data_IF_789048201386
#
_entry.id   IF_789048201386
#
_cell.length_a   1.000
_cell.length_b   1.000
_cell.length_c   1.000
_cell.angle_alpha   90.00
_cell.angle_beta   90.00
_cell.angle_gamma   90.00
#
_symmetry.space_group_name_H-M   'P 1'
#
loop_
_entity.id
_entity.type
_entity.pdbx_description
1 polymer ?
#
# COMPACT_ATOMS: atom_id res chain seq x y z
N UNK A 1 19.37 9.87 -13.46
CA UNK A 1 19.70 10.26 -12.03
C UNK A 1 20.38 8.80 -11.29
N UNK A 2 21.28 8.86 -10.51
CA UNK A 2 21.67 7.51 -9.35
C UNK A 2 21.29 7.77 -8.55
N UNK A 3 20.29 6.72 -8.39
CA UNK A 3 19.41 6.05 -7.60
C UNK A 3 19.76 5.43 -6.36
N UNK A 4 19.19 5.42 -5.23
CA UNK A 4 18.85 4.19 -4.47
C UNK A 4 18.13 3.52 -3.91
N UNK A 5 17.77 2.41 -3.97
CA UNK A 5 16.20 2.10 -3.37
C UNK A 5 16.77 0.72 -2.67
N UNK A 6 15.98 0.71 -1.47
CA UNK A 6 16.13 -0.34 -0.96
C UNK A 6 14.71 -1.10 -0.98
N UNK A 7 14.70 -2.19 -0.39
CA UNK A 7 13.50 -3.18 -0.60
C UNK A 7 13.81 -3.96 -2.36
N UNK A 8 14.40 -3.19 -3.19
CA UNK A 8 14.10 -3.19 -4.25
C UNK A 8 13.95 -4.86 -5.02
N UNK A 9 14.23 -6.02 -4.35
CA UNK A 9 13.48 -7.46 -4.58
C UNK A 9 12.43 -7.76 -4.18
N UNK A 10 11.49 -6.90 -3.67
CA UNK A 10 10.42 -7.28 -3.29
C UNK A 10 9.22 -6.86 -4.42
N UNK A 11 7.58 -7.03 -4.17
CA UNK A 11 6.72 -7.38 -5.31
C UNK A 11 6.73 -5.52 -5.83
N UNK A 12 6.84 -4.36 -4.87
CA UNK A 12 6.87 -2.77 -5.59
C UNK A 12 8.48 -2.66 -6.01
N UNK A 13 9.32 -3.25 -5.68
CA UNK A 13 10.88 -3.00 -5.71
C UNK A 13 11.07 -3.34 -7.07
N UNK A 14 10.85 -4.79 -7.81
CA UNK A 14 11.36 -4.99 -9.14
C UNK A 14 10.69 -4.36 -9.99
N UNK A 15 9.19 -4.27 -9.78
CA UNK A 15 8.48 -2.99 -11.01
C UNK A 15 9.20 -1.36 -10.75
N UNK A 16 9.41 -1.00 -10.07
CA UNK A 16 10.11 0.30 -9.39
C UNK A 16 11.93 0.06 -10.43
N UNK A 17 12.22 -0.96 -9.90
CA UNK A 17 14.10 -1.08 -10.56
C UNK A 17 13.54 -1.21 -12.00
N UNK A 18 12.62 -1.87 -13.10
CA UNK A 18 12.74 -1.91 -14.01
C UNK A 18 12.38 -0.82 -14.80
N UNK A 19 11.29 -0.28 -14.06
CA UNK A 19 11.13 1.19 -14.32
C UNK A 19 11.83 2.00 -14.87
N UNK A 20 12.58 1.90 -13.61
CA UNK A 20 13.89 3.37 -13.27
C UNK A 20 15.13 3.17 -14.66
N UNK A 21 15.32 1.76 -14.38
CA UNK A 21 16.35 1.25 -15.66
C UNK A 21 15.84 1.48 -17.23
N UNK A 22 14.44 1.33 -17.84
CA UNK A 22 13.97 1.80 -18.99
C UNK A 22 14.15 3.18 -18.90
N UNK A 23 13.49 4.16 -18.12
CA UNK A 23 13.76 5.52 -18.09
C UNK A 23 15.74 6.15 -17.78
N UNK A 24 16.34 4.97 -18.17
CA UNK A 24 17.95 5.83 -17.88
C UNK A 24 18.44 6.08 -16.87
N UNK A 25 17.79 5.96 -15.32
CA UNK A 25 18.61 6.09 -14.30
C UNK A 25 19.47 4.89 -14.15
N UNK A 26 20.92 5.07 -13.15
CA UNK A 26 21.73 4.16 -12.71
C UNK A 26 20.92 4.10 -10.86
N UNK A 27 20.69 2.60 -11.10
CA UNK A 27 20.10 2.32 -10.23
C UNK A 27 21.51 1.34 -9.06
N UNK A 28 21.78 1.40 -7.81
CA UNK A 28 21.91 0.81 -6.97
C UNK A 28 21.00 0.47 -6.19
N UNK A 29 20.79 -1.21 -5.83
CA UNK A 29 19.51 -1.84 -5.41
C UNK A 29 20.43 -2.27 -3.33
N UNK A 30 19.81 -1.65 -2.57
CA UNK A 30 20.00 -2.26 -1.49
C UNK A 30 19.10 -2.87 -0.87
N UNK A 31 19.94 -4.20 -0.01
CA UNK A 31 18.92 -5.30 0.38
C UNK A 31 20.04 -6.09 1.48
N UNK A 32 19.00 -6.80 2.68
CA UNK A 32 19.67 -7.94 3.47
C UNK A 32 20.48 -8.88 3.41
N UNK A 33 19.89 -9.50 2.42
CA UNK A 33 20.58 -11.13 1.85
C UNK A 33 21.56 -10.85 0.87
N UNK A 34 22.48 -11.91 1.05
CA UNK A 34 23.85 -11.65 -0.09
C UNK A 34 23.08 -12.04 -1.17
N UNK A 35 23.76 -11.78 -2.45
CA UNK A 35 22.95 -11.97 -3.56
C UNK A 35 22.82 -12.91 -4.72
N UNK A 36 23.57 -14.09 -3.34
CA UNK A 36 23.81 -15.86 -4.36
C UNK A 36 22.21 -16.42 -3.22
N UNK A 37 21.61 -15.49 -2.13
CA UNK A 37 20.31 -15.84 -1.55
C UNK A 37 19.31 -15.71 -1.95
N UNK A 38 19.57 -14.83 -3.17
CA UNK A 38 18.26 -14.17 -3.88
C UNK A 38 17.76 -15.29 -4.61
N UNK A 39 16.04 -15.16 -4.80
CA UNK A 39 15.67 -16.10 -5.23
C UNK A 39 15.53 -15.41 -7.00
N UNK A 40 16.41 -15.93 -7.63
CA UNK A 40 16.65 -15.21 -8.97
C UNK A 40 15.57 -15.79 -9.54
N UNK A 41 15.09 -17.01 -9.73
CA UNK A 41 13.65 -17.81 -10.61
C UNK A 41 12.54 -16.49 -10.44
N UNK A 42 12.25 -15.57 -9.09
CA UNK A 42 11.37 -15.20 -8.63
C UNK A 42 11.80 -13.49 -9.37
N UNK A 43 13.07 -12.93 -9.26
CA UNK A 43 13.68 -11.75 -9.98
C UNK A 43 13.53 -12.10 -11.45
N UNK A 44 13.50 -13.07 -11.89
CA UNK A 44 13.09 -13.00 -13.73
C UNK A 44 14.99 -13.09 -14.37
N UNK A 45 15.47 -13.48 -15.27
CA UNK A 45 15.94 -13.23 -15.73
C UNK A 45 16.78 -11.98 -16.47
N UNK A 46 17.78 -11.61 -16.19
CA UNK A 46 18.53 -10.32 -16.68
C UNK A 46 17.89 -9.01 -15.10
N UNK A 47 17.31 -9.46 -13.97
CA UNK A 47 17.16 -8.41 -13.45
C UNK A 47 18.12 -7.32 -12.89
N UNK A 48 18.99 -8.09 -12.69
CA UNK A 48 20.58 -7.78 -12.17
C UNK A 48 21.39 -6.77 -13.79
N UNK A 49 20.95 -6.86 -14.81
CA UNK A 49 21.32 -6.22 -16.25
C UNK A 49 21.50 -4.67 -15.58
N UNK A 50 22.38 -3.71 -15.39
CA UNK A 50 22.47 -2.24 -15.57
C UNK A 50 22.27 -1.95 -13.62
N UNK A 51 22.07 -3.38 -12.73
CA UNK A 51 21.89 -2.81 -11.77
C UNK A 51 22.75 -3.08 -10.80
N UNK A 52 23.33 -2.06 -10.14
CA UNK A 52 24.22 -2.25 -8.79
C UNK A 52 23.64 -3.09 -7.63
N UNK A 53 23.82 -4.39 -6.95
CA UNK A 53 23.16 -4.44 -6.07
C UNK A 53 24.45 -4.92 -5.15
N UNK A 54 23.92 -3.98 -3.62
CA UNK A 54 24.81 -4.27 -2.15
C UNK A 54 23.84 -4.82 -1.26
N UNK A 55 24.85 -5.88 -0.49
CA UNK A 55 24.46 -6.44 0.74
C UNK A 55 24.30 -4.89 1.71
N UNK A 56 23.27 -4.88 2.40
CA UNK A 56 23.14 -3.99 3.86
C UNK A 56 21.72 -3.89 4.39
N UNK A 57 22.25 -4.01 5.67
CA UNK A 57 20.55 -3.78 6.50
C UNK A 57 20.56 -2.21 6.48
N UNK A 58 19.27 -1.26 6.29
CA UNK A 58 18.81 -0.44 6.76
C UNK A 58 19.03 0.15 8.10
N UNK A 59 19.48 -0.67 9.24
CA UNK A 59 19.49 -0.26 10.80
C UNK A 59 21.40 -0.54 10.72
N UNK A 60 21.88 -0.75 9.81
CA UNK A 60 23.35 -0.43 10.02
C UNK A 60 23.85 0.81 9.20
N UNK A 61 23.60 1.91 9.89
CA UNK A 61 23.62 3.05 9.53
C UNK A 61 24.78 3.81 8.75
N UNK A 62 25.97 2.91 9.56
CA UNK A 62 26.99 3.72 8.31
C UNK A 62 27.62 2.70 7.23
N UNK A 63 27.42 1.51 7.12
CA UNK A 63 27.19 0.87 6.18
C UNK A 63 26.20 1.55 4.95
N UNK A 64 25.23 1.72 5.27
CA UNK A 64 24.51 2.08 4.29
C UNK A 64 24.89 3.78 4.35
N UNK A 65 25.17 4.80 4.91
CA UNK A 65 25.75 5.96 4.30
C UNK A 65 26.72 5.90 3.59
N UNK A 66 27.57 4.70 3.74
CA UNK A 66 28.32 4.53 2.43
C UNK A 66 27.67 4.74 1.55
N UNK A 67 26.82 3.56 1.06
CA UNK A 67 26.11 3.11 -0.36
C UNK A 67 25.53 4.02 -0.34
N UNK A 68 24.83 5.34 -0.17
CA UNK A 68 23.86 6.48 0.20
C UNK A 68 25.11 7.13 -0.73
N UNK A 69 25.95 7.61 -0.23
CA UNK A 69 26.94 8.30 -1.20
C UNK A 69 27.12 8.57 -2.35
N UNK A 70 27.25 10.04 -2.87
CA UNK A 70 27.20 10.45 -4.39
C UNK A 70 25.87 9.73 -5.52
N UNK A 71 24.54 9.37 -4.56
CA UNK A 71 23.03 9.07 -5.12
C UNK A 71 22.29 10.23 -5.42
N UNK A 72 21.87 10.80 -6.11
CA UNK A 72 21.14 12.00 -6.33
C UNK A 72 19.59 12.09 -5.84
N UNK A 73 18.84 10.95 -5.26
CA UNK A 73 17.71 10.78 -4.95
C UNK A 73 17.34 9.29 -4.27
N UNK A 74 16.55 8.82 -3.10
CA UNK A 74 16.14 7.87 -2.39
C UNK A 74 15.07 7.26 -2.81
N UNK A 75 14.91 5.93 -3.25
CA UNK A 75 13.46 5.02 -2.67
C UNK A 75 13.62 4.25 -1.75
N UNK A 76 12.76 4.51 -0.71
CA UNK A 76 13.40 3.43 0.06
C UNK A 76 11.45 2.40 0.38
N UNK A 77 11.57 1.36 -0.03
CA UNK A 77 10.43 0.14 0.02
C UNK A 77 10.89 -0.43 1.20
N UNK A 78 12.04 -0.92 1.99
CA UNK A 78 12.49 -2.25 2.51
C UNK A 78 11.59 -1.66 3.99
N UNK A 79 10.67 -2.64 4.59
CA UNK A 79 10.01 -2.68 5.28
C UNK A 79 8.93 -3.96 5.67
N UNK A 80 8.94 -4.22 6.67
CA UNK A 80 7.83 -5.45 6.87
C UNK A 80 6.49 -4.93 6.48
N UNK A 81 5.94 -5.70 5.94
CA UNK A 81 4.56 -4.99 5.22
C UNK A 81 3.73 -5.10 5.63
N UNK A 82 3.18 -5.94 6.64
CA UNK A 82 2.45 -5.87 7.46
C UNK A 82 1.85 -6.51 8.90
N UNK A 83 1.64 -6.51 9.90
CA UNK A 83 1.67 -6.62 11.20
C UNK A 83 2.07 -7.95 11.27
N UNK A 84 1.68 -8.92 10.65
CA UNK A 84 1.88 -10.37 11.00
C UNK A 84 3.30 -10.89 10.55
N UNK A 85 4.08 -10.08 10.23
CA UNK A 85 5.50 -10.42 9.33
C UNK A 85 6.55 -10.53 10.37
N UNK A 86 6.22 -9.93 11.66
CA UNK A 86 7.07 -10.12 12.62
C UNK A 86 6.65 -9.37 14.02
N UNK A 87 7.15 -10.15 15.03
CA UNK A 87 6.72 -9.21 16.48
C UNK A 87 6.51 -7.63 16.28
N UNK A 88 5.90 -6.65 17.12
CA UNK A 88 5.27 -5.70 17.31
C UNK A 88 6.74 -4.56 16.98
N UNK A 89 7.62 -4.91 18.07
CA UNK A 89 8.93 -3.97 18.31
C UNK A 89 10.12 -4.32 17.14
N UNK A 90 9.65 -5.22 16.23
CA UNK A 90 10.77 -5.66 15.25
C UNK A 90 9.77 -5.03 13.81
N UNK A 91 8.77 -4.85 14.16
CA UNK A 91 8.43 -4.07 12.81
C UNK A 91 8.51 -2.54 13.10
N UNK A 92 8.42 -2.22 14.15
CA UNK A 92 8.92 -0.89 14.63
C UNK A 92 10.28 -0.36 14.39
N UNK A 93 11.35 -1.18 14.87
CA UNK A 93 12.55 -1.12 14.77
C UNK A 93 12.97 -0.98 13.42
N UNK A 94 12.35 -1.68 12.71
CA UNK A 94 12.85 -2.06 10.96
C UNK A 94 11.73 -0.88 10.43
N UNK A 95 10.76 -0.69 9.95
CA UNK A 95 9.96 0.01 9.21
C UNK A 95 10.69 1.75 10.09
N UNK A 96 10.74 2.01 11.43
CA UNK A 96 10.77 2.91 11.71
C UNK A 96 12.09 3.98 12.01
N UNK A 97 13.07 3.02 13.06
CA UNK A 97 14.43 3.29 12.95
C UNK A 97 15.16 2.93 11.57
N UNK A 98 15.01 1.96 10.47
CA UNK A 98 15.42 1.92 9.38
C UNK A 98 15.21 3.15 8.65
N UNK A 99 13.85 3.97 8.59
CA UNK A 99 13.64 4.82 7.40
C UNK A 99 14.29 6.17 7.88
N UNK A 100 14.11 6.23 9.58
CA UNK A 100 15.20 7.53 9.92
C UNK A 100 16.56 7.11 9.27
N UNK A 101 16.89 6.28 9.77
CA UNK A 101 18.61 5.81 8.94
C UNK A 101 18.56 5.88 7.85
N UNK A 102 18.12 6.03 7.09
CA UNK A 102 17.56 6.31 5.41
C UNK A 102 18.04 7.59 5.27
N UNK A 103 16.94 8.47 5.98
CA UNK A 103 16.41 9.98 5.63
C UNK A 103 17.44 10.80 6.54
N UNK A 104 18.54 10.30 7.73
CA UNK A 104 19.52 10.36 8.22
C UNK A 104 20.63 10.91 7.25
N UNK A 105 21.05 9.03 6.93
CA UNK A 105 21.98 9.22 5.66
C UNK A 105 21.79 10.23 4.56
N UNK A 106 20.51 10.00 3.86
CA UNK A 106 20.46 11.36 2.93
C UNK A 106 20.87 12.62 3.56
N UNK A 107 20.56 13.20 4.67
CA UNK A 107 20.75 14.40 5.10
C UNK A 107 22.34 14.55 4.90
N UNK A 108 23.14 13.70 5.68
CA UNK A 108 24.16 13.57 5.71
C UNK A 108 24.84 13.69 4.29
N UNK A 109 24.68 13.19 3.45
CA UNK A 109 25.31 12.88 2.00
C UNK A 109 24.72 14.28 0.94
N UNK A 110 23.85 14.93 1.52
CA UNK A 110 23.27 15.90 1.02
C UNK A 110 22.32 15.80 -0.03
N UNK A 111 21.94 14.36 0.41
CA UNK A 111 20.43 14.40 -0.30
C UNK A 111 19.05 15.04 -0.36
N UNK A 112 18.63 15.35 -1.61
CA UNK A 112 17.48 16.21 -1.21
C UNK A 112 15.72 15.69 -1.83
N UNK A 113 15.89 14.56 -2.42
CA UNK A 113 14.69 14.10 -2.76
C UNK A 113 14.79 12.63 -2.45
N UNK A 114 13.58 11.95 -1.63
CA UNK A 114 13.09 10.83 -1.32
C UNK A 114 11.88 10.50 -1.49
N UNK A 115 11.67 9.12 -2.15
CA UNK A 115 10.43 9.06 -1.96
C UNK A 115 9.91 7.58 -1.49
N UNK A 116 9.15 7.34 -0.31
CA UNK A 116 8.95 6.35 0.77
C UNK A 116 7.93 5.50 0.31
N UNK A 117 7.72 4.12 1.04
CA UNK A 117 6.69 3.16 0.77
C UNK A 117 6.22 3.62 2.31
N UNK A 118 4.95 4.27 2.26
CA UNK A 118 3.40 4.04 3.36
C UNK A 118 2.89 3.04 2.59
N UNK A 119 1.46 3.14 3.65
CA UNK A 119 0.19 2.18 3.27
C UNK A 119 -0.65 3.14 3.37
N UNK A 120 -1.43 2.36 2.93
CA UNK A 120 -3.37 2.85 3.14
C UNK A 120 -3.59 2.58 4.48
N UNK A 121 -2.74 1.67 5.19
CA UNK A 121 -3.23 1.46 6.86
C UNK A 121 -2.26 2.70 7.51
N UNK A 122 -1.70 3.51 7.08
CA UNK A 122 -1.57 4.89 8.01
C UNK A 122 -2.65 5.93 8.51
N UNK A 123 -3.97 4.85 7.75
CA UNK A 123 -5.78 5.39 7.87
C UNK A 123 -5.79 4.93 9.57
N UNK A 124 -5.39 3.70 9.62
CA UNK A 124 -6.05 2.52 10.89
C UNK A 124 -7.24 1.73 10.75
N UNK A 125 -7.70 1.93 9.43
CA UNK A 125 -8.99 1.02 9.42
C UNK A 125 -8.65 -0.56 9.74
N UNK A 126 -7.94 -0.95 8.49
CA UNK A 126 -7.98 -2.33 8.10
C UNK A 126 -7.24 -3.72 8.91
N UNK A 127 -6.14 -2.90 9.79
CA UNK A 127 -5.44 -4.04 10.89
C UNK A 127 -5.54 -2.68 12.50
N UNK A 128 -6.54 -2.28 12.29
CA UNK A 128 -6.51 -1.66 13.71
C UNK A 128 -7.67 -2.51 15.08
N UNK A 129 -6.78 -2.72 16.12
CA UNK A 129 -7.50 -3.24 16.84
C UNK A 129 -8.81 -2.77 17.56
N UNK A 130 -8.87 -1.70 17.33
CA UNK A 130 -9.77 -0.94 18.08
C UNK A 130 -11.02 -0.48 16.19
N UNK A 131 -12.45 -0.58 16.42
CA UNK A 131 -13.08 0.28 15.25
C UNK A 131 -12.66 1.90 15.10
N UNK A 132 -12.68 1.77 13.70
CA UNK A 132 -12.60 3.38 12.95
C UNK A 132 -13.19 3.96 12.42
N UNK A 133 -13.93 4.63 12.83
CA UNK A 133 -15.22 5.46 11.85
C UNK A 133 -14.73 6.29 10.73
N UNK A 134 -15.18 5.71 9.67
CA UNK A 134 -14.67 6.42 7.89
C UNK A 134 -15.70 7.69 8.50
N UNK A 135 -15.03 9.09 7.78
CA UNK A 135 -16.33 9.91 8.22
C UNK A 135 -16.83 10.24 6.89
N UNK A 136 -15.73 10.60 5.99
CA UNK A 136 -16.13 10.54 4.54
C UNK A 136 -15.75 9.96 3.42
N UNK A 137 -16.18 10.11 2.19
CA UNK A 137 -15.80 9.53 0.94
C UNK A 137 -15.47 10.39 -0.47
N UNK A 138 -14.83 10.30 -1.55
CA UNK A 138 -14.11 9.49 -1.31
C UNK A 138 -13.02 10.15 -0.25
N UNK A 139 -11.78 9.01 0.51
CA UNK A 139 -11.42 9.32 1.33
C UNK A 139 -9.73 10.04 0.87
N UNK A 140 -9.37 10.62 1.55
CA UNK A 140 -7.97 11.83 0.99
C UNK A 140 -7.26 12.13 2.15
N UNK A 141 -5.87 12.70 2.29
CA UNK A 141 -5.07 12.32 3.39
C UNK A 141 -5.21 13.35 4.43
N UNK A 142 -6.48 14.20 3.97
CA UNK A 142 -6.84 15.17 5.41
C UNK A 142 -7.87 14.53 6.40
N UNK A 143 -8.19 13.11 6.18
CA UNK A 143 -8.72 12.24 6.86
C UNK A 143 -7.96 11.95 7.99
N UNK A 144 -8.74 11.60 9.19
CA UNK A 144 -8.73 11.40 10.29
C UNK A 144 -7.59 10.22 10.53
N UNK A 145 -6.36 9.92 11.00
CA UNK A 145 -6.08 8.37 10.65
C UNK A 145 -6.16 8.16 12.52
N UNK A 146 -6.58 7.19 13.25
CA UNK A 146 -6.73 6.01 14.33
C UNK A 146 -5.80 4.81 14.22
N UNK A 147 -4.52 4.52 14.29
CA UNK A 147 -3.58 3.75 14.24
C UNK A 147 -3.57 3.07 15.81
N UNK A 148 -3.83 1.72 15.91
CA UNK A 148 -3.76 1.03 16.69
C UNK A 148 -2.97 -0.56 16.61
N UNK A 149 -2.65 -0.36 15.59
CA UNK A 149 -1.64 -2.07 15.34
C UNK A 149 -0.44 -1.43 14.66
N UNK A 150 1.06 -2.29 15.12
CA UNK A 150 1.78 -2.11 15.17
C UNK A 150 2.78 -1.31 13.32
N UNK A 151 2.19 -2.04 12.53
CA UNK A 151 1.88 -2.00 11.75
C UNK A 151 1.60 -0.71 10.85
N UNK A 152 0.58 -0.28 11.21
CA UNK A 152 -0.02 0.75 10.68
C UNK A 152 0.21 2.41 11.54
N UNK A 153 0.90 1.90 12.70
CA UNK A 153 1.96 3.09 14.06
C UNK A 153 2.55 3.40 12.84
N UNK A 154 3.60 2.62 12.69
CA UNK A 154 5.26 2.85 11.79
C UNK A 154 4.64 3.07 10.75
N UNK A 155 3.61 3.19 9.66
CA UNK A 155 3.79 3.71 8.51
C UNK A 155 3.38 5.45 8.83
N UNK A 156 2.29 5.85 9.77
CA UNK A 156 2.36 6.93 10.72
C UNK A 156 3.68 7.56 10.89
N UNK A 157 4.19 6.97 11.81
CA UNK A 157 6.05 7.57 11.68
C UNK A 157 6.79 7.38 10.75
N UNK A 158 6.75 6.54 9.59
CA UNK A 158 7.42 6.72 8.57
C UNK A 158 6.93 8.39 7.57
N UNK A 159 5.79 8.78 7.97
CA UNK A 159 5.17 10.32 7.16
C UNK A 159 5.65 11.00 8.08
N UNK A 160 5.66 10.62 9.55
CA UNK A 160 6.57 12.00 10.38
C UNK A 160 7.73 12.12 10.43
N UNK A 161 8.43 11.15 9.95
CA UNK A 161 9.89 10.73 9.83
C UNK A 161 10.42 12.03 8.43
N UNK A 162 9.36 11.99 7.05
CA UNK A 162 9.47 12.61 6.42
C UNK A 162 9.80 14.25 6.71
N UNK A 163 8.53 14.48 7.18
CA UNK A 163 8.25 15.90 7.71
C UNK A 163 9.01 16.38 8.74
N UNK A 164 9.09 15.54 9.46
CA UNK A 164 10.89 16.24 10.82
C UNK A 164 11.75 16.83 9.77
N UNK A 165 12.49 15.48 8.48
CA UNK A 165 13.67 15.80 8.16
C UNK A 165 13.58 17.05 6.55
N UNK A 166 12.01 16.97 6.23
CA UNK A 166 11.69 18.38 5.85
C UNK A 166 12.25 19.79 6.25
N UNK A 167 11.30 19.69 7.67
CA UNK A 167 11.92 21.23 9.00
C UNK A 167 13.35 21.15 9.01
N UNK A 168 13.92 20.51 8.97
CA UNK A 168 15.29 19.58 9.70
C UNK A 168 16.41 20.53 8.75
N UNK A 169 16.42 19.92 7.62
CA UNK A 169 17.23 19.42 6.41
C UNK A 169 16.55 19.85 5.02
N UNK A 170 16.01 20.27 5.06
CA UNK A 170 14.89 20.67 3.65
C UNK A 170 14.94 19.48 2.42
N UNK A 171 14.40 18.39 3.31
CA UNK A 171 14.63 17.01 2.31
C UNK A 171 12.97 16.92 1.63
N UNK A 172 13.02 17.57 0.74
CA UNK A 172 11.21 17.21 -0.04
C UNK A 172 11.24 15.53 -0.56
N UNK A 173 10.12 14.79 0.24
CA UNK A 173 10.06 13.76 0.19
C UNK A 173 8.03 13.51 -0.09
N UNK A 174 8.22 11.98 -0.86
CA UNK A 174 6.67 12.16 -0.72
C UNK A 174 6.56 10.58 0.14
N UNK A 175 5.82 9.93 1.00
CA UNK A 175 5.33 9.05 1.13
C UNK A 175 3.96 8.65 1.10
N UNK A 176 4.29 7.44 -0.29
CA UNK A 176 3.19 6.76 -1.27
C UNK A 176 2.54 5.90 -0.10
N UNK A 177 0.97 6.14 0.21
CA UNK A 177 0.26 5.20 0.84
C UNK A 177 -0.54 4.46 0.05
N UNK A 178 0.39 2.97 -0.20
CA UNK A 178 -0.30 2.37 -1.19
C UNK A 178 -0.97 1.25 -0.54
N UNK A 179 -2.25 0.64 -1.59
CA UNK A 179 -3.14 -0.10 -0.95
C UNK A 179 -2.52 -1.84 -1.63
N UNK A 180 -3.25 -2.59 -1.62
CA UNK A 180 -3.20 -3.84 -2.10
C UNK A 180 -2.33 -3.79 -3.19
N UNK A 181 -1.32 -3.78 -3.66
CA UNK A 181 -0.10 -4.27 -4.70
C UNK A 181 0.04 -5.94 -5.49
N UNK A 182 -0.94 -5.42 -6.83
CA UNK A 182 -0.81 -6.80 -7.51
C UNK A 182 -0.26 -6.28 -8.85
N UNK A 183 0.13 -7.57 -9.15
CA UNK A 183 1.20 -7.28 -10.65
C UNK A 183 -0.18 -8.12 -12.01
N UNK A 184 -0.28 -7.20 -13.06
CA UNK A 184 -1.46 -7.49 -14.19
C UNK A 184 -0.20 -8.88 -14.55
N UNK A 185 0.04 -10.23 -14.61
CA UNK A 185 0.40 -11.26 -15.19
C UNK A 185 -0.28 -12.34 -15.84
N UNK A 186 -0.31 -12.52 -17.15
CA UNK A 186 -0.92 -13.83 -17.55
C UNK A 186 -1.20 -14.98 -16.34
N UNK A 187 -0.28 -15.46 -15.91
CA UNK A 187 0.35 -16.46 -14.70
C UNK A 187 -0.14 -16.33 -13.54
N UNK A 188 -1.22 -14.98 -13.61
CA UNK A 188 -1.29 -14.46 -12.12
C UNK A 188 -2.99 -14.12 -12.25
N UNK A 189 -3.13 -14.11 -13.27
CA UNK A 189 -4.48 -13.25 -13.49
C UNK A 189 -5.92 -14.46 -13.31
N UNK A 190 -5.95 -15.72 -12.75
CA UNK A 190 -6.56 -16.70 -12.55
C UNK A 190 -7.01 -16.43 -11.20
N UNK A 191 -5.82 -16.23 -10.68
CA UNK A 191 -6.32 -15.78 -8.61
C UNK A 191 -6.63 -14.78 -8.97
N UNK A 192 -6.98 -13.62 -9.36
CA UNK A 192 -7.21 -12.53 -9.04
C UNK A 192 -8.50 -12.37 -9.34
N UNK A 193 -8.73 -13.27 -10.39
CA UNK A 193 -10.61 -13.24 -11.33
C UNK A 193 -11.30 -14.49 -10.26
N UNK A 194 -10.82 -15.19 -9.56
CA UNK A 194 -11.12 -16.20 -8.67
C UNK A 194 -11.65 -15.26 -7.41
N UNK A 195 -10.83 -14.31 -6.99
CA UNK A 195 -10.92 -13.53 -5.78
C UNK A 195 -12.00 -12.78 -5.97
N UNK A 196 -11.92 -11.76 -7.07
CA UNK A 196 -12.92 -10.60 -7.35
C UNK A 196 -13.94 -11.51 -7.91
N UNK A 197 -13.55 -12.01 -8.54
CA UNK A 197 -15.22 -12.88 -9.87
C UNK A 197 -16.10 -13.03 -8.77
N UNK A 198 -15.71 -14.16 -7.65
CA UNK A 198 -16.41 -14.74 -6.27
C UNK A 198 -17.01 -13.51 -5.53
N UNK A 199 -16.13 -12.65 -5.36
CA UNK A 199 -16.71 -11.39 -4.89
C UNK A 199 -18.35 -10.38 -5.25
N UNK A 200 -17.65 -10.45 -6.55
CA UNK A 200 -18.83 -9.96 -7.91
C UNK A 200 -20.13 -10.78 -8.01
N UNK A 201 -20.05 -12.29 -8.20
CA UNK A 201 -20.86 -12.94 -8.08
C UNK A 201 -21.87 -13.11 -6.81
N UNK A 202 -21.29 -13.17 -5.77
CA UNK A 202 -21.68 -12.95 -4.30
C UNK A 202 -22.68 -11.76 -4.43
N UNK A 203 -21.89 -10.52 -4.87
CA UNK A 203 -22.22 -9.33 -4.28
C UNK A 203 -24.00 -8.79 -5.52
N UNK A 204 -23.98 -9.09 -6.57
CA UNK A 204 -24.69 -9.28 -7.68
C UNK A 204 -25.96 -9.97 -7.18
N UNK A 205 -25.73 -11.18 -6.57
CA UNK A 205 -26.70 -12.25 -6.08
C UNK A 205 -27.41 -10.92 -5.08
N UNK A 206 -26.80 -10.54 -3.93
CA UNK A 206 -26.91 -10.03 -2.43
C UNK A 206 -27.52 -8.92 -2.62
N UNK A 207 -27.78 -7.98 -3.49
CA UNK A 207 -28.12 -6.44 -4.18
C UNK A 207 -29.31 -6.88 -5.00
N UNK A 208 -29.69 -8.18 -5.20
CA UNK A 208 -30.90 -8.22 -6.10
C UNK A 208 -32.44 -8.90 -4.32
N UNK A 209 -31.55 -8.92 -3.20
CA UNK A 209 -32.51 -9.05 -2.09
C UNK A 209 -33.24 -7.62 -1.81
N UNK A 210 -34.11 -7.84 -0.54
CA UNK A 210 -35.15 -6.84 -0.16
C UNK A 210 -34.04 -6.14 0.63
N UNK A 211 -34.20 -4.69 1.02
CA UNK A 211 -33.49 -3.94 1.65
C UNK A 211 -33.07 -4.38 3.11
N UNK A 212 -33.95 -4.22 3.85
CA UNK A 212 -33.87 -4.86 4.86
C UNK A 212 -32.98 -6.07 5.31
N UNK A 213 -33.11 -7.22 4.36
CA UNK A 213 -32.33 -8.45 4.09
C UNK A 213 -31.03 -7.88 4.26
N UNK A 214 -30.79 -6.83 3.24
CA UNK A 214 -29.49 -6.64 2.71
C UNK A 214 -28.73 -5.88 3.89
N UNK A 215 -29.50 -5.01 4.54
CA UNK A 215 -28.97 -3.93 6.16
C UNK A 215 -28.34 -5.34 7.05
N UNK A 216 -29.34 -6.08 7.56
CA UNK A 216 -29.48 -6.90 8.37
C UNK A 216 -27.95 -8.31 8.34
N UNK A 217 -28.06 -8.52 7.01
CA UNK A 217 -26.57 -9.07 6.33
C UNK A 217 -25.51 -9.02 6.99
N UNK A 218 -25.62 -7.61 6.27
CA UNK A 218 -24.06 -6.94 6.25
C UNK A 218 -23.75 -5.94 8.03
N UNK A 219 -24.95 -5.88 8.36
CA UNK A 219 -24.72 -5.56 9.77
C UNK A 219 -23.98 -6.76 10.37
N UNK A 220 -24.53 -7.94 10.38
CA UNK A 220 -24.04 -9.26 10.98
C UNK A 220 -22.78 -9.44 11.00
N UNK A 221 -22.73 -9.38 9.12
CA UNK A 221 -21.27 -10.02 8.90
C UNK A 221 -20.36 -8.57 9.36
N UNK A 222 -20.22 -7.23 9.58
CA UNK A 222 -19.20 -6.52 10.06
C UNK A 222 -20.02 -7.15 11.51
N UNK A 223 -20.28 -7.54 12.05
CA UNK A 223 -20.26 -7.48 13.57
C UNK A 223 -19.50 -8.73 14.13
N UNK A 224 -19.43 -9.83 13.06
CA UNK A 224 -18.45 -11.16 13.16
C UNK A 224 -16.84 -10.52 12.49
N UNK A 225 -17.10 -9.88 11.98
CA UNK A 225 -15.97 -9.26 11.67
C UNK A 225 -15.20 -8.48 12.64
N UNK A 226 -15.50 -7.60 13.05
CA UNK A 226 -15.11 -6.80 14.32
C UNK A 226 -14.63 -8.12 15.52
N UNK A 227 -15.93 -9.01 15.98
CA UNK A 227 -15.48 -9.99 16.57
C UNK A 227 -14.22 -10.86 16.35
N UNK A 228 -13.20 -10.61 14.96
CA UNK A 228 -12.59 -11.89 14.30
C UNK A 228 -10.71 -10.61 15.04
N UNK A 229 -11.63 -9.56 15.45
CA UNK A 229 -9.84 -8.02 15.71
C UNK A 229 -9.29 -9.30 17.11
N UNK A 230 -8.20 -8.96 16.52
CA UNK A 230 -7.14 -9.65 18.12
C UNK A 230 -7.27 -8.53 19.37
N UNK A 231 -7.46 -9.29 20.12
CA UNK A 231 -7.48 -8.98 21.67
C UNK A 231 -6.25 -8.20 21.86
N UNK A 232 -6.12 -7.21 22.81
CA UNK A 232 -5.23 -6.19 23.01
C UNK A 232 -3.69 -7.25 23.66
N UNK A 233 -4.99 -8.39 24.36
CA UNK A 233 -3.43 -9.04 25.02
C UNK A 233 -2.93 -9.80 24.27
N UNK A 234 -3.96 -10.51 22.87
CA UNK A 234 -3.93 -11.68 22.06
C UNK A 234 -3.16 -11.55 20.63
N UNK A 235 -2.60 -9.71 20.67
CA UNK A 235 -2.04 -9.67 19.22
C UNK A 235 -0.73 -10.61 18.61
N UNK A 236 -0.90 -11.81 18.85
CA UNK A 236 0.19 -12.28 17.92
C UNK A 236 0.49 -12.42 16.73
N UNK A 237 2.07 -12.18 15.90
CA UNK A 237 2.38 -12.45 14.73
C UNK A 237 1.66 -13.95 13.83
N UNK A 238 1.05 -14.39 14.46
CA UNK A 238 0.38 -15.62 14.32
C UNK A 238 -0.84 -15.93 14.30
N UNK A 239 -1.27 -14.91 14.05
CA UNK A 239 -3.01 -14.45 13.66
C UNK A 239 -3.20 -15.83 12.79
N UNK A 240 -4.01 -16.65 12.56
CA UNK A 240 -4.20 -17.77 12.19
C UNK A 240 -4.77 -17.30 10.89
N UNK A 241 -4.00 -16.84 9.92
CA UNK A 241 -4.92 -16.47 8.87
C UNK A 241 -5.54 -17.19 7.27
N UNK A 242 -5.29 -18.76 8.03
CA UNK A 242 -5.88 -19.53 7.53
C UNK A 242 -7.27 -19.84 8.18
N UNK A 243 -7.44 -20.02 9.26
CA UNK A 243 -8.67 -19.83 10.22
C UNK A 243 -9.44 -18.69 9.75
N UNK A 244 -8.80 -17.08 9.50
CA UNK A 244 -9.83 -16.02 8.77
C UNK A 244 -10.38 -16.39 7.58
N UNK A 245 -9.03 -16.97 6.68
CA UNK A 245 -9.74 -17.76 4.92
C UNK A 245 -10.50 -18.65 5.20
N UNK A 246 -9.85 -19.86 6.20
CA UNK A 246 -11.53 -20.86 6.49
C UNK A 246 -12.96 -19.95 6.78
N UNK A 247 -13.16 -19.64 7.86
CA UNK A 247 -14.60 -19.03 8.13
C UNK A 247 -15.07 -17.99 6.93
N UNK A 248 -14.18 -17.21 6.05
CA UNK A 248 -14.55 -16.26 4.90
C UNK A 248 -15.51 -17.54 3.88
N UNK A 249 -14.75 -18.76 3.82
CA UNK A 249 -15.05 -19.63 2.89
C UNK A 249 -16.55 -20.56 3.04
N UNK A 250 -16.38 -20.70 4.35
CA UNK A 250 -17.81 -21.17 5.36
C UNK A 250 -18.70 -20.10 5.84
N UNK A 251 -18.83 -18.79 5.65
CA UNK A 251 -19.64 -17.75 5.80
C UNK A 251 -19.86 -16.75 4.39
N UNK A 252 -20.89 -16.81 3.72
CA UNK A 252 -20.80 -15.98 2.47
C UNK A 252 -20.80 -14.78 2.89
N UNK A 253 -21.45 -14.17 3.82
CA UNK A 253 -21.62 -13.07 4.36
C UNK A 253 -20.08 -12.42 4.75
N UNK A 254 -18.77 -13.56 5.15
CA UNK A 254 -18.04 -12.66 5.44
C UNK A 254 -17.33 -12.45 4.25
N UNK A 255 -17.80 -12.98 3.29
CA UNK A 255 -17.08 -13.42 2.04
C UNK A 255 -17.54 -11.52 1.07
N UNK A 256 -18.45 -11.44 1.60
CA UNK A 256 -18.79 -9.78 0.96
C UNK A 256 -17.59 -9.01 1.36
N UNK A 257 -17.47 -8.85 3.06
CA UNK A 257 -16.72 -8.08 3.89
C UNK A 257 -15.60 -8.43 2.95
N UNK A 258 -14.73 -9.27 3.18
CA UNK A 258 -13.41 -9.57 2.91
C UNK A 258 -12.96 -10.02 1.44
N UNK A 259 -14.20 -9.85 0.63
CA UNK A 259 -13.90 -9.92 -1.10
C UNK A 259 -12.99 -9.05 -1.62
N UNK A 260 -12.52 -9.32 -2.62
CA UNK A 260 -12.07 -8.06 -3.91
C UNK A 260 -11.06 -7.14 -3.27
N UNK A 261 -10.16 -7.10 -2.16
CA UNK A 261 -9.58 -6.36 -1.56
C UNK A 261 -10.49 -5.64 -0.56
N UNK A 262 -11.88 -6.30 -0.55
CA UNK A 262 -12.89 -5.93 0.50
C UNK A 262 -12.90 -4.24 1.11
N UNK A 263 -14.13 -4.30 1.93
CA UNK A 263 -14.64 -3.16 2.99
C UNK A 263 -13.26 -2.61 3.26
N UNK A 264 -12.06 -3.37 3.85
CA UNK A 264 -11.13 -2.89 4.93
C UNK A 264 -10.04 -2.45 3.84
N UNK A 265 -9.98 -2.28 2.70
CA UNK A 265 -9.24 -1.69 2.09
C UNK A 265 -9.84 -1.03 1.37
N UNK A 266 -11.29 -0.38 1.30
CA UNK A 266 -11.98 0.30 0.58
C UNK A 266 -12.21 0.13 -1.08
N UNK A 267 -11.56 -1.48 -1.47
CA UNK A 267 -11.39 -2.18 -2.73
C UNK A 267 -10.76 -1.14 -3.26
N UNK A 268 -9.72 -0.29 -3.14
CA UNK A 268 -8.53 -0.04 -3.66
C UNK A 268 -7.82 -1.17 -3.73
N UNK A 269 -6.58 -0.65 -5.23
CA UNK A 269 -6.03 -1.59 -5.58
C UNK A 269 -5.08 -0.74 -6.71
N UNK A 270 -3.54 -1.08 -6.69
CA UNK A 270 -2.51 -0.53 -7.56
C UNK A 270 -1.92 -1.66 -7.87
N UNK A 271 -1.46 -2.07 -9.32
CA UNK A 271 -0.14 -2.32 -9.89
C UNK A 271 0.97 -1.84 -9.85
N UNK A 272 1.77 -2.85 -9.55
CA UNK A 272 3.27 -2.61 -9.37
C UNK A 272 3.97 -1.56 -10.56
N UNK A 273 3.09 -1.96 -11.70
CA UNK A 273 4.01 -0.75 -12.36
C UNK A 273 3.56 0.66 -12.67
N UNK A 274 2.30 1.15 -11.94
CA UNK A 274 1.44 2.42 -11.60
C UNK A 274 2.60 3.09 -10.22
N UNK A 275 2.42 1.79 -9.54
CA UNK A 275 3.29 2.21 -8.10
C UNK A 275 5.16 2.59 -8.08
N UNK A 276 5.26 1.86 -9.30
CA UNK A 276 6.71 2.53 -9.71
C UNK A 276 6.76 3.33 -10.72
N UNK A 277 5.90 4.23 -11.11
CA UNK A 277 5.84 5.04 -11.36
C UNK A 277 5.33 6.29 -10.61
N UNK A 278 4.77 5.61 -9.58
CA UNK A 278 4.47 6.72 -8.73
C UNK A 278 5.86 7.25 -7.69
N UNK A 279 6.74 6.41 -7.85
CA UNK A 279 8.05 6.82 -6.94
C UNK A 279 9.10 7.11 -8.01
N UNK A 280 8.84 7.10 -9.10
CA UNK A 280 10.03 7.36 -10.28
C UNK A 280 9.46 9.45 -10.36
N UNK A 281 8.17 9.62 -9.81
CA UNK A 281 7.31 10.91 -10.36
C UNK A 281 7.93 11.32 -8.81
N UNK A 282 7.61 10.60 -7.52
CA UNK A 282 8.28 11.40 -6.42
C UNK A 282 9.65 11.67 -6.29
N UNK A 283 11.05 11.43 -7.27
CA UNK A 283 12.10 11.87 -7.24
C UNK A 283 12.34 12.96 -8.57
N UNK A 284 11.38 12.71 -9.36
CA UNK A 284 11.65 13.79 -10.71
C UNK A 284 10.48 15.04 -10.82
N UNK A 285 9.32 14.92 -9.96
CA UNK A 285 8.43 16.00 -9.98
C UNK A 285 9.59 17.12 -9.27
N UNK A 286 8.66 18.28 -9.33
CA UNK A 286 8.91 19.54 -8.87
C UNK A 286 8.24 19.97 -8.05
N UNK A 287 8.65 19.86 -6.54
CA UNK A 287 7.81 20.22 -5.07
C UNK A 287 8.61 20.38 -3.72
N UNK A 288 7.95 21.04 -2.59
CA UNK A 288 8.80 20.83 -2.43
C UNK A 288 7.79 20.41 -0.58
N UNK A 289 8.27 20.08 0.44
CA UNK A 289 7.51 19.56 1.05
C UNK A 289 7.65 18.14 1.85
N UNK A 290 7.09 17.92 2.69
CA UNK A 290 6.92 16.10 3.08
C UNK A 290 5.43 15.54 2.90
N UNK A 291 4.96 14.90 1.34
CA UNK A 291 3.92 14.63 1.54
C UNK A 291 3.40 12.99 1.52
N UNK A 292 2.28 12.85 2.63
CA UNK A 292 1.50 11.66 2.52
C UNK A 292 0.86 11.77 1.08
N UNK A 293 0.83 10.82 0.19
CA UNK A 293 -0.55 10.90 -0.94
C UNK A 293 -0.43 9.36 -1.07
N UNK A 294 -1.87 9.07 -1.31
CA UNK A 294 -2.50 8.13 -1.80
C UNK A 294 -2.09 8.14 -3.21
N UNK A 295 -1.87 6.29 -3.31
CA UNK A 295 -1.67 6.41 -5.06
C UNK A 295 -2.17 4.80 -4.93
N UNK A 296 -3.24 5.05 -5.83
CA UNK A 296 -4.10 3.76 -6.25
C UNK A 296 -4.81 3.57 -8.23
N UNK A 297 -5.45 2.72 -8.04
CA UNK A 297 -5.84 2.78 -9.19
C UNK A 297 -7.47 3.86 -9.36
N UNK A 298 -7.79 4.39 -10.35
CA UNK A 298 -9.09 5.28 -10.52
C UNK A 298 -10.62 4.83 -10.19
N UNK A 299 -10.41 3.47 -10.40
CA UNK A 299 -11.10 2.67 -10.43
C UNK A 299 -11.46 1.75 -9.00
N UNK A 300 -12.58 1.54 -8.50
CA UNK A 300 -12.60 0.46 -7.42
C UNK A 300 -12.32 -1.41 -7.81
N UNK A 301 -11.89 -1.73 -7.50
CA UNK A 301 -11.67 -3.51 -7.65
C UNK A 301 -12.95 -4.12 -7.63
N UNK A 302 -13.87 -3.72 -7.28
CA UNK A 302 -15.28 -4.58 -6.81
C UNK A 302 -15.84 -4.32 -7.97
N UNK A 303 -15.64 -3.29 -9.10
CA UNK A 303 -16.23 -3.35 -10.43
C UNK A 303 -18.32 -2.78 -10.34
N UNK A 304 -18.22 -2.45 -9.31
CA UNK A 304 -19.51 -1.54 -8.66
C UNK A 304 -19.90 0.28 -8.47
N UNK A 305 -21.09 0.47 -9.00
CA UNK A 305 -21.01 2.15 -8.50
C UNK A 305 -20.19 2.52 -6.96
N UNK A 306 -19.69 3.26 -7.03
CA UNK A 306 -18.91 3.29 -6.01
C UNK A 306 -20.04 3.93 -4.60
N UNK A 307 -20.95 4.48 -4.69
CA UNK A 307 -22.19 5.24 -4.12
C UNK A 307 -22.76 4.06 -3.63
N UNK A 308 -23.50 2.99 -4.33
CA UNK A 308 -23.65 1.35 -4.11
C UNK A 308 -23.08 0.96 -3.14
N UNK A 309 -21.36 0.31 -3.15
CA UNK A 309 -20.57 0.23 -2.34
C UNK A 309 -21.02 1.34 -0.69
N UNK A 310 -20.60 2.38 -0.99
CA UNK A 310 -20.95 3.19 0.63
C UNK A 310 -22.18 2.83 1.19
N UNK A 311 -23.03 3.47 0.43
CA UNK A 311 -24.88 2.88 0.76
C UNK A 311 -24.60 1.68 1.75
N UNK A 312 -23.93 0.56 0.91
CA UNK A 312 -24.14 -1.04 1.73
C UNK A 312 -22.99 -0.94 2.56
N UNK A 313 -22.00 -0.90 2.28
CA UNK A 313 -21.05 -1.33 3.47
C UNK A 313 -20.39 -0.43 4.36
N UNK A 314 -21.31 1.23 4.20
CA UNK A 314 -20.92 1.83 5.15
C UNK A 314 -22.05 3.30 5.16
N UNK A 315 -23.28 2.54 5.82
CA UNK A 315 -24.30 3.12 5.44
C UNK A 315 -24.69 4.67 6.91
N UNK A 316 -23.76 4.54 7.70
CA UNK A 316 -23.54 5.31 8.34
C UNK A 316 -22.70 6.54 8.38
N UNK A 317 -22.01 6.56 6.96
CA UNK A 317 -21.22 7.82 6.44
C UNK A 317 -21.82 8.55 5.14
N UNK A 318 -22.59 9.67 5.72
CA UNK A 318 -22.74 10.34 4.52
C UNK A 318 -21.69 11.74 3.79
N UNK A 319 -21.05 11.44 4.95
CA UNK A 319 -19.52 13.12 4.44
C UNK A 319 -19.34 12.45 3.04
N UNK A 320 -19.49 13.26 1.83
CA UNK A 320 -18.77 13.63 0.65
C UNK A 320 -17.68 14.98 0.35
N UNK A 321 -16.51 14.81 0.03
CA UNK A 321 -15.36 15.53 -0.32
C UNK A 321 -16.20 15.98 -2.07
N UNK A 322 -16.72 14.91 -2.67
CA UNK A 322 -17.72 15.16 -3.62
C UNK A 322 -18.59 13.95 -4.03
N UNK A 323 -19.58 14.79 -4.75
CA UNK A 323 -20.40 13.48 -5.37
C UNK A 323 -20.00 12.19 -6.52
N UNK A 324 -19.94 10.87 -5.59
CA UNK A 324 -19.24 9.88 -6.02
C UNK A 324 -19.51 9.44 -7.78
N UNK A 325 -18.97 9.80 -8.67
CA UNK A 325 -19.04 9.09 -10.33
C UNK A 325 -18.85 7.21 -10.49
N UNK A 326 -19.90 7.16 -11.04
CA UNK A 326 -19.42 5.77 -11.63
C UNK A 326 -19.09 4.72 -10.87
N UNK A 327 -17.70 4.02 -10.84
CA UNK A 327 -16.86 3.14 -10.10
C UNK A 327 -15.95 3.97 -9.72
N UNK A 328 -15.62 4.98 -9.21
CA UNK A 328 -14.41 5.79 -8.98
C UNK A 328 -13.88 5.08 -7.63
N UNK A 329 -12.31 4.94 -7.77
CA UNK A 329 -12.05 4.92 -6.64
C UNK A 329 -12.52 6.03 -4.95
N UNK A 330 -12.88 4.35 -3.91
CA UNK A 330 -13.24 5.09 -2.54
C UNK A 330 -12.25 5.53 -1.91
N UNK A 331 -10.80 6.00 -2.06
CA UNK A 331 -9.75 6.78 -2.20
C UNK A 331 -9.26 7.37 -2.77
N UNK A 332 -9.28 8.95 -2.93
CA UNK A 332 -8.46 9.57 -3.88
C UNK A 332 -7.34 9.91 -4.23
N UNK A 333 -6.96 9.86 -5.15
CA UNK A 333 -5.37 10.00 -5.84
C UNK A 333 -5.11 11.57 -6.39
N UNK A 334 -6.29 12.43 -5.93
CA UNK A 334 -6.20 13.92 -6.64
C UNK A 334 -5.13 14.73 -6.02
N UNK A 335 -4.32 14.20 -4.88
CA UNK A 335 -3.40 14.85 -4.39
C UNK A 335 -1.57 14.76 -5.12
N UNK A 336 -2.16 13.36 -5.53
CA UNK A 336 -0.77 12.81 -6.40
C UNK A 336 -0.98 13.26 -7.45
N UNK A 337 -2.17 13.03 -7.84
CA UNK A 337 -2.31 13.67 -9.71
C UNK A 337 -1.55 15.38 -9.46
N UNK A 338 -2.27 16.25 -8.34
CA UNK A 338 -1.47 17.44 -8.78
C UNK A 338 -0.34 17.71 -8.19
N UNK A 339 0.29 16.76 -7.47
CA UNK A 339 1.72 17.06 -6.96
C UNK A 339 2.80 16.73 -7.79
N UNK A 340 2.33 15.03 -8.56
CA UNK A 340 3.31 14.22 -9.20
C UNK A 340 2.77 14.09 -10.80
N UNK A 341 1.96 14.76 -10.94
CA UNK A 341 1.38 14.18 -12.17
C UNK A 341 1.06 12.67 -12.48
N UNK A 342 0.69 12.10 -11.42
CA UNK A 342 0.44 10.51 -11.06
C UNK A 342 -0.71 10.14 -11.54
N UNK A 343 -0.91 8.93 -12.68
CA UNK A 343 -1.86 8.42 -13.37
C UNK A 343 -2.07 7.12 -13.58
N UNK A 344 -2.78 6.76 -13.10
CA UNK A 344 -2.85 5.22 -12.96
C UNK A 344 -2.63 4.32 -14.22
N UNK A 345 -1.86 3.74 -15.15
CA UNK A 345 -2.03 3.38 -16.80
C UNK A 345 -2.23 1.81 -16.82
N UNK A 346 -2.60 1.16 -16.02
CA UNK A 346 -2.70 -0.40 -15.82
C UNK A 346 -4.22 -0.72 -14.74
N UNK A 347 -5.35 -1.07 -15.24
CA UNK A 347 -6.67 -0.95 -14.33
C UNK A 347 -7.25 -2.48 -13.81
N UNK A 348 -7.25 -2.48 -12.91
CA UNK A 348 -7.93 -4.08 -12.81
C UNK A 348 -8.95 -4.34 -13.26
N UNK A 349 -9.92 -3.42 -13.45
CA UNK A 349 -11.48 -3.82 -14.76
C UNK A 349 -11.05 -4.45 -16.29
N UNK A 350 -9.72 -4.22 -16.42
CA UNK A 350 -9.02 -4.37 -17.53
C UNK A 350 -8.71 -6.20 -17.51
N UNK A 351 -8.58 -6.48 -16.37
CA UNK A 351 -8.57 -7.82 -15.76
C UNK A 351 -9.47 -9.12 -15.81
N UNK A 352 -11.23 -8.20 -16.18
CA UNK A 352 -12.05 -8.84 -16.01
C UNK A 352 -13.00 -8.97 -17.81
N UNK A 353 -11.97 -8.06 -18.75
CA UNK A 353 -12.99 -8.14 -20.09
C UNK A 353 -13.92 -6.93 -19.49
N UNK A 354 -14.09 -6.43 -20.47
CA UNK A 354 -15.35 -5.32 -21.03
C UNK A 354 -16.59 -6.33 -20.54
N UNK A 355 -17.30 -6.39 -19.49
CA UNK A 355 -18.55 -6.55 -19.95
C UNK A 355 -20.15 -5.61 -20.02
#
# INVERSE_FOLDING_TARGET
>A
MKILLTGGTGNVGRATVRRLIQNGHAVRVVGRRAYDELDQERLGEGFFDGVEYVQCDINDYETLREHVRGRDGIIHLAAIAHPMGAPSQEVFRINCSGTYNVYQAAAKEGIKKLASASSINALGFNYGLVPFEIQYFPIDEAHPTYTTDSYSFSKQVVEEIGDYFWRREGISSVNLRLPGVYEIRPDRMDRWRMFTGRFREAFSAFIELPQEEQRARIERAIAKYDETRPDRAGYHPNLDMRARWRAMREDPDLGLIFGGFGRSNFWASIDARDSAQAFEKGLTADYQGSHPLYVNDSENAAGFPSELLVQTFFPGVTGRTHPLQGRETLVSIDNARALLGYEPEYHISEAFGSS
#
